data_IF_704419891448
#
_entry.id   IF_704419891448
#
_cell.length_a   1.000
_cell.length_b   1.000
_cell.length_c   1.000
_cell.angle_alpha   90.00
_cell.angle_beta   90.00
_cell.angle_gamma   90.00
#
_symmetry.space_group_name_H-M   'P 1'
#
loop_
_entity.id
_entity.type
_entity.pdbx_description
1 polymer ?
#
# COMPACT_ATOMS: atom_id res chain seq x y z
N UNK A 1 11.80 -3.35 12.40
CA UNK A 1 10.97 -2.98 11.43
C UNK A 1 9.41 -3.70 11.25
N UNK A 2 8.83 -3.20 12.17
CA UNK A 2 7.46 -3.72 12.52
C UNK A 2 5.93 -2.78 11.80
N UNK A 3 6.84 -2.07 11.20
CA UNK A 3 5.29 -0.74 10.24
C UNK A 3 4.75 -1.15 9.03
N UNK A 4 6.22 -1.28 8.40
CA UNK A 4 5.78 -2.14 6.86
C UNK A 4 5.09 -3.45 6.69
N UNK A 5 5.43 -4.58 7.65
CA UNK A 5 4.94 -5.97 7.31
C UNK A 5 3.17 -5.32 8.24
N UNK A 6 3.28 -4.29 9.02
CA UNK A 6 1.73 -3.94 9.35
C UNK A 6 1.01 -3.82 8.37
N UNK A 7 1.71 -2.57 7.79
CA UNK A 7 0.74 -1.93 6.86
C UNK A 7 0.20 -2.74 5.43
N UNK A 8 1.39 -4.28 5.21
CA UNK A 8 1.10 -5.11 3.97
C UNK A 8 0.09 -5.90 4.32
N UNK A 9 0.12 -6.38 5.93
CA UNK A 9 -1.04 -7.36 6.40
C UNK A 9 -2.58 -6.69 6.08
N UNK A 10 -2.45 -5.37 6.76
CA UNK A 10 -3.87 -4.32 6.24
C UNK A 10 -4.23 -4.38 4.95
N UNK A 11 -3.38 -4.22 4.51
CA UNK A 11 -3.74 -3.98 2.90
C UNK A 11 -4.25 -4.96 1.99
N UNK A 12 -3.64 -6.13 2.51
CA UNK A 12 -3.90 -7.94 2.16
C UNK A 12 -5.44 -8.05 2.59
N UNK A 13 -6.08 -7.58 4.06
CA UNK A 13 -7.06 -7.76 4.39
C UNK A 13 -8.03 -7.04 3.43
N UNK A 14 -8.14 -5.70 3.13
CA UNK A 14 -8.93 -4.97 2.86
C UNK A 14 -8.80 -4.91 1.21
N UNK A 15 -7.92 -5.57 0.12
CA UNK A 15 -7.88 -5.37 -1.10
C UNK A 15 -9.06 -5.94 -1.80
N UNK A 16 -9.45 -6.28 -0.79
CA UNK A 16 -11.17 -7.15 -1.98
C UNK A 16 -11.75 -5.90 -1.90
N UNK A 17 -12.06 -4.38 -1.46
CA UNK A 17 -12.81 -3.59 -1.20
C UNK A 17 -11.34 -2.18 -2.02
N UNK A 18 -12.04 -2.07 -3.41
CA UNK A 18 -11.69 -0.82 -3.78
C UNK A 18 -11.37 0.51 -3.19
N UNK A 19 -12.27 0.75 -2.45
CA UNK A 19 -12.52 1.93 -1.71
C UNK A 19 -11.74 1.71 -0.42
N UNK A 20 -11.68 1.12 0.19
CA UNK A 20 -11.46 0.70 1.49
C UNK A 20 -9.78 0.23 1.31
N UNK A 21 -9.51 -0.42 0.49
CA UNK A 21 -7.71 -0.51 -0.33
C UNK A 21 -7.42 1.13 -0.65
N UNK A 22 -7.85 1.75 -1.16
CA UNK A 22 -7.28 3.16 -1.22
C UNK A 22 -6.73 3.91 -0.07
N UNK A 23 -8.13 3.90 1.32
CA UNK A 23 -7.92 4.49 2.36
C UNK A 23 -6.88 4.26 3.09
N UNK A 24 -6.58 2.78 3.30
CA UNK A 24 -5.70 2.03 3.91
C UNK A 24 -4.23 2.07 2.82
N UNK A 25 -4.15 2.17 2.13
CA UNK A 25 -2.83 2.48 1.47
C UNK A 25 -2.50 4.01 1.29
N UNK A 26 -3.38 4.98 1.40
CA UNK A 26 -2.83 6.51 1.40
C UNK A 26 -2.70 6.29 3.15
N UNK A 27 -3.12 5.98 4.31
CA UNK A 27 -2.08 5.57 5.53
C UNK A 27 -1.43 5.16 5.79
N UNK A 28 -0.93 3.98 4.77
CA UNK A 28 0.40 3.41 5.05
C UNK A 28 1.99 4.06 4.40
N UNK A 29 1.30 4.93 2.67
CA UNK A 29 2.10 5.62 2.41
C UNK A 29 2.64 7.32 3.41
N UNK A 30 1.41 7.40 3.82
CA UNK A 30 1.55 8.43 4.90
C UNK A 30 2.53 8.16 6.17
N UNK A 31 2.22 6.99 6.36
CA UNK A 31 2.92 6.49 7.90
C UNK A 31 3.68 5.49 7.88
N UNK A 32 4.54 5.48 6.43
CA UNK A 32 5.63 5.11 5.96
C UNK A 32 6.84 5.82 6.03
N UNK A 33 7.99 5.64 6.22
CA UNK A 33 9.37 6.36 5.85
C UNK A 33 9.31 6.93 4.56
N UNK A 34 9.62 7.67 3.80
CA UNK A 34 9.95 7.86 2.77
C UNK A 34 10.90 6.47 1.89
N UNK A 35 11.60 6.25 2.60
CA UNK A 35 12.47 5.27 1.94
C UNK A 35 11.84 3.60 1.89
N UNK A 36 11.08 3.81 2.96
CA UNK A 36 9.92 2.64 2.73
C UNK A 36 9.04 2.43 1.84
N UNK A 37 8.55 3.74 1.70
CA UNK A 37 7.54 3.88 0.38
C UNK A 37 7.38 3.13 -0.87
N UNK A 38 8.39 3.30 -1.27
CA UNK A 38 8.90 2.29 -2.82
C UNK A 38 8.58 0.95 -2.68
N UNK A 39 9.41 -0.10 -1.41
CA UNK A 39 8.98 -0.52 -1.21
C UNK A 39 7.74 -1.23 -0.93
N UNK A 40 6.72 -0.59 -0.38
CA UNK A 40 5.56 -1.22 0.40
C UNK A 40 4.39 -0.74 -1.20
N UNK A 41 4.72 0.49 -2.19
CA UNK A 41 4.38 0.18 -3.23
C UNK A 41 4.39 -1.22 -4.32
N UNK A 42 5.80 -1.54 -4.30
CA UNK A 42 6.44 -2.77 -4.89
C UNK A 42 5.94 -3.22 -4.78
N UNK A 43 5.57 -3.89 -3.78
CA UNK A 43 5.29 -5.11 -2.63
C UNK A 43 3.39 -5.05 -3.12
N UNK A 44 2.87 -3.81 -3.12
CA UNK A 44 1.53 -4.02 -3.51
C UNK A 44 1.49 -4.39 -5.03
N UNK A 45 2.13 -3.51 -5.78
CA UNK A 45 1.60 -4.40 -7.60
C UNK A 45 2.06 -5.77 -7.41
N UNK A 46 3.06 -6.58 -6.84
CA UNK A 46 3.49 -7.67 -6.75
C UNK A 46 2.30 -8.73 -6.27
N UNK A 47 1.98 -8.38 -4.96
CA UNK A 47 0.87 -9.04 -4.26
C UNK A 47 -0.24 -8.82 -4.47
N UNK A 48 -0.56 -7.81 -5.14
CA UNK A 48 -2.38 -7.48 -5.63
C UNK A 48 -2.75 -7.89 -6.89
N UNK A 49 -1.71 -7.97 -7.37
CA UNK A 49 -1.47 -8.06 -8.99
C UNK A 49 -2.46 -6.43 -9.81
N UNK A 50 -2.43 -5.48 -9.20
CA UNK A 50 -3.09 -4.36 -9.76
C UNK A 50 -2.07 -3.42 -9.67
N UNK A 51 -2.19 -3.10 -10.84
CA UNK A 51 -1.56 -2.04 -11.42
C UNK A 51 -1.29 -0.44 -11.14
N UNK A 52 -0.34 -0.41 -10.07
CA UNK A 52 -0.18 1.10 -8.85
C UNK A 52 -0.48 2.39 -9.98
N UNK A 53 -0.04 2.54 -11.01
CA UNK A 53 -0.17 3.69 -12.34
C UNK A 53 -1.61 4.67 -12.08
N UNK A 54 -2.29 3.73 -11.36
CA UNK A 54 -4.11 4.54 -10.84
C UNK A 54 -3.90 5.40 -9.79
N UNK A 55 -2.58 5.04 -8.81
CA UNK A 55 -2.26 5.46 -7.13
C UNK A 55 -1.53 6.24 -7.90
N UNK A 56 -0.06 6.88 -8.33
CA UNK A 56 0.30 7.38 -9.05
C UNK A 56 -0.15 9.36 -8.34
N UNK A 57 -1.33 9.71 -8.17
CA UNK A 57 -1.40 10.12 -7.87
C UNK A 57 -1.97 10.55 -5.77
N UNK A 58 -1.20 9.06 -5.18
CA UNK A 58 -1.12 8.92 -3.96
C UNK A 58 0.45 9.02 -3.15
N UNK A 59 1.02 9.46 -3.93
CA UNK A 59 2.50 9.39 -3.93
C UNK A 59 2.32 11.65 -4.22
#
# INVERSE_FOLDING_TARGET
METLKYHETIIKKVCFDEELLQIELKKAVRNTTCSEQPALLEWCVMSLGRNIKKWHHLL
#
